data_IF_203123875252
#
_entry.id   IF_203123875252
#
_cell.length_a   1.000
_cell.length_b   1.000
_cell.length_c   1.000
_cell.angle_alpha   90.00
_cell.angle_beta   90.00
_cell.angle_gamma   90.00
#
_symmetry.space_group_name_H-M   'P 1'
#
loop_
_entity.id
_entity.type
_entity.pdbx_description
1 polymer ?
#
# COMPACT_ATOMS: atom_id res chain seq x y z
N UNK A 1 22.55 -37.33 -7.33
CA UNK A 1 21.95 -36.49 -8.00
C UNK A 1 21.16 -36.93 -8.42
N UNK A 2 19.84 -36.98 -8.44
CA UNK A 2 18.25 -37.29 -8.56
C UNK A 2 18.18 -36.26 -9.89
N UNK A 3 18.08 -36.53 -11.57
CA UNK A 3 17.93 -36.01 -12.08
C UNK A 3 16.41 -35.51 -12.37
N UNK A 4 16.09 -34.00 -12.37
CA UNK A 4 14.49 -33.97 -12.21
C UNK A 4 13.78 -34.74 -13.44
N UNK A 5 12.56 -35.53 -13.38
CA UNK A 5 12.13 -35.80 -14.39
C UNK A 5 11.62 -34.97 -15.23
N UNK A 6 11.80 -34.75 -16.41
CA UNK A 6 11.99 -34.52 -17.66
C UNK A 6 10.45 -34.29 -18.57
N UNK A 7 9.68 -33.28 -19.01
CA UNK A 7 8.44 -33.74 -19.32
C UNK A 7 8.84 -34.71 -21.11
N UNK A 8 10.20 -34.60 -21.62
CA UNK A 8 10.99 -35.67 -22.59
C UNK A 8 10.47 -37.35 -21.95
N UNK A 9 11.10 -37.01 -20.56
CA UNK A 9 10.85 -38.43 -20.10
C UNK A 9 9.88 -39.52 -20.11
N UNK A 10 8.86 -38.48 -19.50
CA UNK A 10 7.45 -39.16 -19.67
C UNK A 10 6.70 -39.38 -20.73
N UNK A 11 7.12 -38.80 -21.85
CA UNK A 11 7.05 -38.42 -22.92
C UNK A 11 7.25 -40.08 -23.94
N UNK A 12 8.45 -40.17 -23.67
CA UNK A 12 9.38 -41.57 -23.95
C UNK A 12 8.35 -43.00 -23.65
N UNK A 13 8.01 -42.58 -21.90
CA UNK A 13 7.60 -43.69 -21.33
C UNK A 13 6.03 -44.02 -21.50
N UNK A 14 5.42 -42.97 -21.77
CA UNK A 14 3.66 -42.77 -22.32
C UNK A 14 3.92 -43.55 -23.91
N UNK A 15 5.11 -43.18 -24.66
CA UNK A 15 4.72 -43.35 -25.95
C UNK A 15 3.74 -42.55 -27.00
N UNK A 16 4.21 -41.10 -26.38
CA UNK A 16 3.24 -40.05 -26.53
C UNK A 16 4.54 -38.70 -26.92
N UNK A 17 4.05 -38.17 -27.78
CA UNK A 17 4.74 -36.43 -27.86
C UNK A 17 4.52 -35.95 -26.66
N UNK A 18 6.08 -35.14 -26.76
CA UNK A 18 6.09 -34.01 -25.56
C UNK A 18 5.53 -32.96 -25.71
N UNK A 19 4.28 -32.63 -26.79
CA UNK A 19 3.42 -31.85 -26.90
C UNK A 19 1.93 -31.96 -26.02
N UNK A 20 1.49 -33.80 -26.45
CA UNK A 20 0.54 -34.52 -25.73
C UNK A 20 0.71 -34.28 -24.28
N UNK A 21 2.34 -34.86 -23.68
CA UNK A 21 2.48 -34.55 -22.33
C UNK A 21 2.26 -33.42 -21.65
N UNK A 22 2.43 -32.48 -22.43
CA UNK A 22 2.49 -30.89 -21.68
C UNK A 22 0.77 -30.63 -21.75
N UNK A 23 -0.02 -30.75 -23.05
CA UNK A 23 -1.14 -30.45 -22.77
C UNK A 23 -2.57 -31.15 -21.82
N UNK A 24 -1.86 -32.37 -21.74
CA UNK A 24 -2.62 -33.38 -20.75
C UNK A 24 -2.08 -32.44 -18.73
N UNK A 25 -0.74 -32.60 -18.81
CA UNK A 25 -0.28 -31.63 -17.62
C UNK A 25 -0.79 -30.36 -17.40
N UNK A 26 -1.28 -29.93 -18.70
CA UNK A 26 -2.06 -28.26 -18.36
C UNK A 26 -3.06 -28.14 -18.46
N UNK A 27 -4.18 -29.37 -18.48
CA UNK A 27 -5.18 -29.42 -18.25
C UNK A 27 -6.29 -29.82 -19.53
N UNK A 28 -5.35 -29.75 -20.89
CA UNK A 28 -5.91 -29.73 -22.07
C UNK A 28 -6.45 -31.02 -22.65
N UNK A 29 -7.67 -31.90 -22.06
CA UNK A 29 -7.66 -32.97 -22.42
C UNK A 29 -8.84 -33.44 -23.58
N UNK A 30 -8.89 -33.03 -24.70
CA UNK A 30 -10.02 -33.12 -25.77
C UNK A 30 -8.73 -33.50 -27.06
N UNK A 31 -7.82 -33.32 -26.88
CA UNK A 31 -7.24 -34.20 -28.00
C UNK A 31 -6.38 -35.35 -27.91
N UNK A 32 -6.67 -36.33 -27.09
CA UNK A 32 -5.66 -37.66 -26.86
C UNK A 32 -7.07 -38.63 -26.09
N UNK A 33 -6.70 -39.66 -26.47
CA UNK A 33 -7.76 -40.88 -26.00
C UNK A 33 -7.52 -40.88 -24.39
N UNK A 34 -9.32 -41.36 -23.99
CA UNK A 34 -9.07 -40.91 -22.27
C UNK A 34 -7.66 -42.36 -21.60
N UNK A 35 -7.44 -43.22 -22.61
CA UNK A 35 -6.24 -44.26 -22.01
C UNK A 35 -4.83 -43.32 -21.88
N UNK A 36 -5.07 -42.26 -22.84
CA UNK A 36 -3.72 -42.03 -23.07
C UNK A 36 -3.76 -41.14 -21.79
N UNK A 37 -5.03 -40.37 -21.41
CA UNK A 37 -4.93 -39.50 -21.10
C UNK A 37 -4.50 -40.05 -19.57
N UNK A 38 -5.03 -40.70 -19.13
CA UNK A 38 -5.21 -41.80 -17.89
C UNK A 38 -3.40 -42.29 -17.70
N UNK A 39 -3.00 -43.00 -18.99
CA UNK A 39 -1.68 -43.23 -18.73
C UNK A 39 -0.75 -41.99 -18.06
N UNK A 40 -0.73 -41.17 -19.12
CA UNK A 40 0.03 -39.56 -18.51
C UNK A 40 -0.29 -39.09 -16.90
N UNK A 41 -1.17 -38.93 -17.20
CA UNK A 41 -1.19 -38.65 -15.19
C UNK A 41 -0.99 -39.32 -14.17
N UNK A 42 -1.03 -40.94 -14.56
CA UNK A 42 -0.50 -41.54 -13.64
C UNK A 42 1.33 -41.63 -13.38
N UNK A 43 2.12 -41.43 -14.30
CA UNK A 43 3.39 -41.26 -14.96
C UNK A 43 3.84 -40.28 -14.04
N UNK A 44 2.56 -38.96 -14.40
CA UNK A 44 3.22 -37.47 -13.97
C UNK A 44 3.31 -37.49 -11.80
N UNK A 45 2.16 -38.35 -11.45
CA UNK A 45 1.82 -38.82 -10.51
C UNK A 45 2.91 -39.74 -9.76
N UNK A 46 3.20 -40.84 -9.99
CA UNK A 46 4.51 -41.54 -9.93
C UNK A 46 6.07 -41.07 -10.02
N UNK A 47 6.12 -40.18 -11.15
CA UNK A 47 7.45 -39.68 -10.76
C UNK A 47 7.47 -38.24 -10.37
N UNK A 48 6.01 -37.84 -9.83
CA UNK A 48 6.66 -36.34 -9.24
C UNK A 48 6.71 -35.09 -9.97
N UNK A 49 6.19 -35.81 -11.37
CA UNK A 49 6.74 -34.43 -12.37
C UNK A 49 5.34 -33.12 -12.13
N UNK A 50 6.13 -32.06 -11.61
CA UNK A 50 5.84 -30.68 -11.68
C UNK A 50 5.69 -29.88 -12.58
N UNK A 51 4.93 -29.55 -13.48
CA UNK A 51 4.46 -28.57 -14.79
C UNK A 51 5.77 -27.43 -14.52
N UNK A 52 7.14 -26.95 -14.86
CA UNK A 52 8.00 -26.13 -14.75
C UNK A 52 7.12 -24.55 -15.10
N UNK A 53 6.52 -23.84 -14.13
CA UNK A 53 5.81 -22.56 -14.49
C UNK A 53 6.68 -21.68 -15.23
N UNK A 54 7.80 -21.92 -15.17
CA UNK A 54 8.92 -20.90 -16.19
C UNK A 54 8.58 -21.39 -17.64
N UNK A 55 8.54 -22.79 -17.92
CA UNK A 55 8.10 -23.31 -19.16
C UNK A 55 7.34 -23.43 -19.87
N UNK A 56 5.91 -22.85 -18.79
CA UNK A 56 4.95 -22.49 -19.33
C UNK A 56 4.61 -21.28 -20.03
N UNK A 57 5.32 -20.39 -19.10
CA UNK A 57 5.22 -18.75 -19.52
C UNK A 57 6.11 -18.76 -20.76
N UNK A 58 7.05 -19.30 -21.17
CA UNK A 58 7.30 -19.36 -22.02
C UNK A 58 6.74 -20.05 -23.57
N UNK A 59 6.30 -20.51 -23.08
CA UNK A 59 5.22 -21.00 -24.22
C UNK A 59 3.82 -20.52 -24.50
N UNK A 60 3.59 -19.77 -23.35
CA UNK A 60 2.01 -19.44 -23.36
C UNK A 60 1.67 -17.80 -23.13
N UNK A 61 3.06 -17.15 -22.56
CA UNK A 61 3.28 -15.82 -22.16
C UNK A 61 2.07 -15.19 -20.75
N UNK A 62 1.39 -16.18 -20.33
CA UNK A 62 1.02 -15.85 -19.26
C UNK A 62 1.33 -16.75 -17.64
N UNK A 63 2.52 -15.80 -17.13
CA UNK A 63 3.08 -16.70 -15.93
C UNK A 63 2.25 -16.31 -14.70
N UNK A 64 1.69 -15.39 -15.04
CA UNK A 64 0.34 -15.32 -13.45
C UNK A 64 1.38 -14.41 -12.16
N UNK A 65 2.12 -14.16 -12.37
CA UNK A 65 2.92 -13.61 -11.22
C UNK A 65 2.60 -11.65 -11.35
N UNK A 66 2.53 -11.27 -10.13
CA UNK A 66 2.19 -9.74 -10.60
C UNK A 66 3.39 -9.25 -9.35
N UNK A 67 4.04 -8.28 -9.81
CA UNK A 67 4.93 -7.85 -8.87
C UNK A 67 4.10 -6.93 -7.90
N UNK A 68 4.99 -6.77 -6.41
CA UNK A 68 4.06 -5.71 -5.79
C UNK A 68 5.36 -5.10 -4.74
N UNK A 69 6.01 -4.14 -5.08
CA UNK A 69 6.96 -2.67 -4.82
C UNK A 69 6.17 -2.42 -3.50
N UNK A 70 6.41 -2.23 -2.04
CA UNK A 70 5.81 -1.10 -1.25
C UNK A 70 7.42 -1.49 -0.31
N UNK A 71 7.41 0.39 0.05
CA UNK A 71 8.51 0.75 1.36
C UNK A 71 7.69 -0.04 2.90
N UNK A 72 8.91 -0.03 4.10
CA UNK A 72 8.54 -0.04 4.85
C UNK A 72 7.16 -0.93 5.87
N UNK A 73 7.69 -2.19 5.09
CA UNK A 73 6.51 -3.31 5.17
C UNK A 73 5.70 -3.60 7.09
N UNK A 74 7.09 -2.93 7.53
CA UNK A 74 6.77 -2.85 9.05
C UNK A 74 5.48 -1.75 9.50
N UNK A 75 5.01 -0.81 8.41
CA UNK A 75 3.86 0.13 8.23
C UNK A 75 2.68 -1.11 8.36
N UNK A 76 1.60 -0.64 9.13
CA UNK A 76 0.67 -1.41 9.40
C UNK A 76 -0.18 -0.87 8.20
N UNK A 77 -0.43 0.35 7.49
CA UNK A 77 -1.08 0.86 6.53
C UNK A 77 -0.23 0.13 5.12
N UNK A 78 1.05 -0.08 4.60
CA UNK A 78 1.94 -0.74 4.28
C UNK A 78 1.48 -2.62 4.36
N UNK A 79 1.61 -2.88 5.31
CA UNK A 79 0.88 -4.18 5.56
C UNK A 79 -0.57 -4.46 5.07
N UNK A 80 -1.60 -3.63 5.61
CA UNK A 80 -2.77 -3.57 5.29
C UNK A 80 -3.38 -3.62 3.56
N UNK A 81 -2.75 -2.83 3.08
CA UNK A 81 -2.53 -2.59 1.58
C UNK A 81 -2.02 -4.47 0.87
N UNK A 82 -0.51 -4.52 1.40
CA UNK A 82 -0.21 -5.91 0.83
C UNK A 82 -1.22 -6.89 1.45
N UNK A 83 -1.87 -7.06 2.30
CA UNK A 83 -2.53 -8.04 2.50
C UNK A 83 -4.09 -8.17 1.95
N UNK A 84 -4.63 -6.92 1.79
CA UNK A 84 -6.00 -6.67 0.11
C UNK A 84 -5.73 -7.28 -0.92
N UNK A 85 -4.41 -6.46 -1.46
CA UNK A 85 -3.98 -6.69 -2.70
C UNK A 85 -3.34 -8.36 -3.14
N UNK A 86 -3.20 -8.99 -1.92
CA UNK A 86 -2.31 -10.68 -2.28
C UNK A 86 -3.60 -11.18 -2.52
N UNK A 87 -5.09 -11.15 -1.21
CA UNK A 87 -6.15 -11.69 -1.36
C UNK A 87 -6.80 -11.65 -2.60
N UNK A 88 -7.22 -10.56 -3.31
CA UNK A 88 -7.65 -10.09 -4.30
C UNK A 88 -7.12 -10.44 -5.70
N UNK A 89 -5.83 -10.32 -5.43
CA UNK A 89 -5.04 -11.50 -6.90
C UNK A 89 -5.11 -12.77 -6.72
N UNK A 90 -4.95 -13.48 -5.32
CA UNK A 90 -4.87 -14.88 -5.73
C UNK A 90 -6.57 -15.34 -5.89
N UNK A 91 -7.62 -14.54 -5.35
CA UNK A 91 -8.95 -14.81 -5.91
C UNK A 91 -9.12 -14.71 -7.64
N UNK A 92 -8.20 -13.67 -8.05
CA UNK A 92 -8.03 -13.43 -9.49
C UNK A 92 -6.86 -14.38 -10.40
N UNK A 93 -6.50 -15.63 -9.35
CA UNK A 93 -5.66 -16.40 -10.03
C UNK A 93 -4.11 -16.53 -10.44
N UNK A 94 -3.69 -15.12 -9.88
CA UNK A 94 -2.54 -14.36 -9.61
C UNK A 94 -1.38 -15.10 -8.22
N UNK A 95 -0.32 -14.95 -8.48
CA UNK A 95 0.94 -15.00 -7.61
C UNK A 95 1.54 -13.83 -7.68
N UNK A 96 1.27 -13.12 -6.05
CA UNK A 96 1.90 -11.78 -5.57
C UNK A 96 3.43 -12.17 -5.11
N UNK A 97 4.31 -11.48 -6.08
CA UNK A 97 5.86 -11.54 -5.29
C UNK A 97 5.75 -10.09 -4.42
N UNK A 98 6.02 -9.83 -2.88
CA UNK A 98 6.56 -8.87 -2.68
C UNK A 98 7.63 -8.15 -2.65
N UNK A 99 8.06 -7.14 -3.04
CA UNK A 99 9.28 -6.94 -2.68
C UNK A 99 9.26 -5.66 -1.51
N UNK A 100 10.18 -5.72 -0.74
CA UNK A 100 10.47 -4.02 0.08
C UNK A 100 11.67 -2.90 -0.71
N UNK A 101 11.27 -2.14 -0.53
CA UNK A 101 12.05 -0.80 -1.43
C UNK A 101 12.83 0.03 -0.35
N UNK A 102 11.87 0.07 0.86
CA UNK A 102 12.18 1.22 1.99
C UNK A 102 12.56 2.53 1.33
N UNK A 103 11.80 3.38 0.67
CA UNK A 103 11.85 4.37 0.17
C UNK A 103 13.25 4.28 -0.95
N UNK A 104 13.66 3.42 -1.14
CA UNK A 104 14.54 3.33 -2.04
C UNK A 104 14.97 3.44 -3.67
N UNK A 105 15.39 4.66 -4.48
CA UNK A 105 15.45 4.64 -5.66
C UNK A 105 15.89 3.25 -6.29
N UNK A 106 17.05 3.28 -5.86
CA UNK A 106 17.95 1.38 -6.02
C UNK A 106 17.57 0.60 -5.95
N UNK A 107 17.14 -0.14 -4.91
CA UNK A 107 16.21 -1.12 -4.92
C UNK A 107 14.62 -1.03 -5.53
N UNK A 108 13.94 0.10 -5.83
CA UNK A 108 12.98 -0.30 -6.46
C UNK A 108 13.26 -0.69 -7.91
N UNK A 109 13.97 0.55 -8.35
CA UNK A 109 15.10 -0.05 -9.61
C UNK A 109 15.25 -1.23 -9.76
N UNK A 110 16.10 -2.16 -9.21
CA UNK A 110 16.81 -3.70 -9.01
C UNK A 110 15.55 -4.51 -8.98
N UNK A 111 14.26 -4.49 -8.31
CA UNK A 111 13.05 -5.29 -8.19
C UNK A 111 12.30 -5.20 -9.33
N UNK A 112 12.24 -4.31 -9.94
CA UNK A 112 11.41 -3.52 -11.47
C UNK A 112 12.36 -4.82 -12.25
N UNK A 113 13.66 -4.41 -12.24
CA UNK A 113 14.56 -5.13 -13.54
C UNK A 113 14.31 -6.79 -13.10
N UNK A 114 14.23 -6.88 -11.74
CA UNK A 114 14.40 -8.58 -11.20
C UNK A 114 13.01 -8.84 -11.61
N UNK A 115 12.21 -8.53 -11.61
CA UNK A 115 10.41 -8.67 -12.03
C UNK A 115 10.41 -9.02 -13.13
N UNK A 116 10.85 -7.95 -13.94
CA UNK A 116 10.64 -8.12 -15.71
C UNK A 116 11.35 -9.56 -15.93
N UNK A 117 12.25 -9.67 -15.81
CA UNK A 117 13.37 -10.68 -15.91
C UNK A 117 12.47 -12.14 -15.38
N UNK A 118 11.59 -12.19 -14.61
CA UNK A 118 11.00 -13.16 -13.83
C UNK A 118 9.68 -13.19 -15.10
N UNK A 119 9.09 -12.77 -16.02
CA UNK A 119 7.91 -12.19 -16.13
C UNK A 119 7.12 -12.18 -15.67
N UNK A 120 7.20 -11.21 -14.78
CA UNK A 120 5.87 -10.39 -13.78
C UNK A 120 5.09 -9.83 -15.22
N UNK A 121 3.68 -9.96 -15.21
CA UNK A 121 2.70 -9.22 -15.92
C UNK A 121 2.33 -8.64 -15.71
N UNK A 122 2.34 -7.47 -14.11
CA UNK A 122 2.21 -6.52 -13.69
C UNK A 122 2.70 -5.76 -12.69
N UNK A 123 2.96 -4.39 -12.25
CA UNK A 123 3.44 -4.00 -11.26
C UNK A 123 2.88 -3.29 -10.24
N UNK A 124 2.49 -3.55 -9.14
CA UNK A 124 1.80 -2.46 -8.24
C UNK A 124 3.43 -1.61 -7.62
N UNK A 125 2.62 -0.82 -7.48
CA UNK A 125 4.18 0.52 -6.76
C UNK A 125 3.56 1.16 -5.93
N UNK A 126 3.67 0.88 -4.47
CA UNK A 126 3.05 1.08 -3.60
C UNK A 126 4.03 2.43 -3.18
N UNK A 127 3.66 3.58 -2.68
CA UNK A 127 4.17 4.45 -2.57
C UNK A 127 5.70 4.80 -3.52
N UNK A 128 5.73 5.23 -4.31
CA UNK A 128 6.25 5.19 -5.71
C UNK A 128 7.53 6.51 -5.69
N UNK A 129 8.63 6.14 -5.81
CA UNK A 129 9.91 7.26 -5.83
C UNK A 129 10.53 7.20 -7.28
N UNK A 130 10.74 8.45 -7.55
CA UNK A 130 11.10 8.61 -8.82
C UNK A 130 12.95 7.60 -9.26
N UNK A 131 13.07 7.37 -9.98
CA UNK A 131 14.24 6.36 -10.13
C UNK A 131 14.23 6.10 -11.98
N UNK A 132 15.21 5.87 -12.63
CA UNK A 132 15.53 5.55 -13.87
C UNK A 132 14.95 4.18 -14.44
N UNK A 133 14.53 3.13 -13.52
CA UNK A 133 14.41 2.19 -14.12
C UNK A 133 12.65 2.32 -14.26
N UNK A 134 11.95 3.01 -13.16
CA UNK A 134 10.58 3.13 -13.00
C UNK A 134 10.45 4.45 -14.60
N UNK A 135 10.81 5.61 -14.77
CA UNK A 135 10.60 6.69 -16.05
C UNK A 135 11.03 5.03 -17.08
N UNK A 136 11.85 4.21 -17.35
CA UNK A 136 12.08 3.53 -18.66
C UNK A 136 10.64 2.26 -18.54
N UNK A 137 10.43 1.91 -17.23
CA UNK A 137 9.12 0.84 -17.55
C UNK A 137 7.69 1.88 -18.04
N UNK A 138 7.81 2.99 -17.24
CA UNK A 138 6.84 3.65 -18.13
C UNK A 138 6.92 4.19 -19.72
N UNK A 139 8.10 4.07 -19.98
CA UNK A 139 8.42 4.39 -21.68
C UNK A 139 7.69 3.35 -22.39
N UNK A 140 8.06 2.23 -21.90
CA UNK A 140 7.35 0.70 -22.41
C UNK A 140 6.53 0.28 -22.22
N UNK A 141 5.47 1.12 -21.55
CA UNK A 141 4.21 0.61 -21.29
C UNK A 141 3.80 -0.35 -20.29
N UNK A 142 4.67 -0.82 -19.45
CA UNK A 142 4.46 -1.68 -18.84
C UNK A 142 3.54 -1.38 -18.05
N UNK A 143 2.32 -2.48 -17.50
CA UNK A 143 1.31 -2.51 -16.99
C UNK A 143 1.83 -2.46 -15.73
N UNK A 144 1.72 -0.73 -15.26
CA UNK A 144 1.89 -0.45 -13.16
C UNK A 144 0.86 0.54 -13.03
N UNK A 145 0.32 -0.32 -11.99
CA UNK A 145 -1.00 0.82 -10.95
C UNK A 145 0.30 1.15 -9.75
N UNK A 146 -0.37 2.54 -9.67
CA UNK A 146 0.34 3.50 -8.13
C UNK A 146 -0.56 3.55 -6.86
N UNK A 147 -0.01 3.00 -6.06
CA UNK A 147 -1.13 2.85 -5.14
C UNK A 147 -0.49 4.09 -3.77
N UNK A 148 -1.57 4.53 -3.34
CA UNK A 148 -0.80 5.48 -2.32
C UNK A 148 -0.20 6.53 -2.09
N UNK A 149 0.86 6.65 -3.13
CA UNK A 149 2.01 7.78 -3.48
C UNK A 149 1.16 8.36 -5.00
N UNK A 150 1.33 9.48 -6.00
CA UNK A 150 1.01 8.97 -7.41
C UNK A 150 2.04 9.03 -7.57
N UNK A 151 2.42 8.65 -9.44
CA UNK A 151 3.46 8.45 -10.21
C UNK A 151 4.54 9.78 -10.28
N UNK A 152 5.52 9.74 -9.79
CA UNK A 152 6.56 10.71 -9.81
C UNK A 152 6.85 11.55 -10.67
N UNK A 153 6.48 11.13 -11.69
CA UNK A 153 6.63 11.71 -13.07
C UNK A 153 5.29 12.39 -13.79
N UNK A 154 4.21 12.36 -13.00
CA UNK A 154 2.54 12.41 -13.33
C UNK A 154 2.16 11.32 -14.39
N UNK A 155 0.63 11.40 -14.35
CA UNK A 155 -0.43 10.92 -14.97
C UNK A 155 -0.10 9.28 -14.60
N UNK A 156 -0.86 8.80 -15.36
CA UNK A 156 -1.24 6.81 -15.04
C UNK A 156 -2.14 6.67 -14.19
N UNK A 157 -2.20 5.57 -14.09
CA UNK A 157 -3.69 4.63 -13.03
C UNK A 157 -2.52 4.96 -11.84
N UNK A 158 -3.86 5.29 -10.52
CA UNK A 158 -3.62 5.84 -9.40
C UNK A 158 -5.04 5.33 -8.49
N UNK A 159 -4.24 4.87 -7.44
CA UNK A 159 -5.42 4.33 -6.55
C UNK A 159 -4.62 4.86 -4.74
N UNK A 160 -5.67 5.36 -4.83
CA UNK A 160 -5.44 6.58 -3.16
C UNK A 160 -6.77 6.48 -2.83
N UNK A 161 -6.44 7.84 -2.13
CA UNK A 161 -8.05 8.42 -1.25
C UNK A 161 -7.57 10.18 -1.63
N UNK A 162 -8.71 10.82 -1.54
CA UNK A 162 -8.25 12.76 -1.70
C UNK A 162 -7.43 12.25 -0.46
N UNK A 163 -6.51 12.59 -0.68
CA UNK A 163 -5.85 13.41 0.80
C UNK A 163 -5.87 14.84 1.17
N UNK A 164 -6.18 15.65 0.04
CA UNK A 164 -6.47 17.20 0.91
C UNK A 164 -7.98 17.13 1.73
N UNK A 165 -8.79 16.10 1.23
CA UNK A 165 -10.19 16.33 1.92
C UNK A 165 -9.43 15.55 2.86
N UNK A 166 -8.83 14.68 3.13
CA UNK A 166 -8.74 14.48 4.25
C UNK A 166 -8.23 14.79 5.49
N UNK A 167 -6.71 15.78 4.64
CA UNK A 167 -6.45 16.39 5.67
C UNK A 167 -7.58 17.97 6.42
N UNK A 168 -8.77 18.28 5.14
CA UNK A 168 -9.26 19.41 5.42
C UNK A 168 -10.88 18.44 6.74
N UNK A 169 -10.83 17.27 6.46
CA UNK A 169 -11.51 16.69 7.36
C UNK A 169 -11.03 16.21 8.89
N UNK A 170 -9.71 16.26 9.01
CA UNK A 170 -9.16 16.52 10.12
C UNK A 170 -9.46 18.43 10.87
N UNK A 171 -8.75 19.20 9.81
CA UNK A 171 -9.11 20.50 10.32
C UNK A 171 -10.56 20.95 10.88
N UNK A 172 -11.25 20.57 10.11
CA UNK A 172 -12.77 20.74 10.82
C UNK A 172 -12.85 20.18 12.11
N UNK A 173 -12.59 19.16 12.25
CA UNK A 173 -12.79 17.85 13.45
C UNK A 173 -11.75 19.22 14.39
N UNK A 174 -10.97 19.40 14.54
CA UNK A 174 -10.23 20.05 15.26
C UNK A 174 -10.23 21.33 15.72
N UNK A 175 -11.27 22.01 14.55
CA UNK A 175 -11.96 23.10 14.85
C UNK A 175 -13.02 23.08 15.60
N UNK A 176 -13.60 21.78 15.33
CA UNK A 176 -15.08 21.40 16.19
C UNK A 176 -14.86 21.04 17.76
N UNK A 177 -13.89 20.61 17.94
CA UNK A 177 -13.16 20.32 19.37
C UNK A 177 -12.79 22.05 19.99
N UNK A 178 -13.40 22.69 19.65
CA UNK A 178 -12.65 24.41 20.01
C UNK A 178 -11.32 24.80 20.12
N UNK A 179 -10.43 24.17 19.44
CA UNK A 179 -8.63 24.32 19.25
C UNK A 179 -8.71 25.80 18.78
N UNK A 180 -7.54 26.45 19.39
CA UNK A 180 -6.73 27.40 18.64
C UNK A 180 -5.97 27.76 18.83
N UNK A 181 -5.16 27.31 19.01
CA UNK A 181 -3.41 26.93 18.67
C UNK A 181 -2.85 25.87 18.06
N UNK A 182 -3.68 25.72 16.39
CA UNK A 182 -3.20 24.56 15.76
C UNK A 182 -1.92 24.28 15.63
N UNK A 183 -1.10 22.72 15.73
CA UNK A 183 -0.09 22.39 14.83
C UNK A 183 -0.44 21.17 13.49
N UNK A 184 0.68 21.10 13.22
CA UNK A 184 0.91 19.76 12.25
C UNK A 184 2.82 19.94 12.61
N UNK A 185 3.03 18.23 12.68
CA UNK A 185 3.64 17.91 12.61
C UNK A 185 4.51 16.74 11.46
N UNK A 186 5.12 16.62 10.49
CA UNK A 186 5.75 16.10 9.80
C UNK A 186 6.78 15.56 9.20
N UNK A 187 7.42 15.22 8.55
CA UNK A 187 8.73 14.57 8.19
C UNK A 187 9.43 15.75 7.68
N UNK A 188 10.60 16.04 7.62
CA UNK A 188 11.60 17.08 6.54
C UNK A 188 11.22 16.90 5.09
N UNK A 189 10.96 15.64 4.52
CA UNK A 189 10.96 15.23 3.13
C UNK A 189 9.45 14.95 3.21
N UNK A 190 8.77 15.42 2.39
CA UNK A 190 7.35 15.69 1.92
C UNK A 190 7.09 14.26 0.58
N UNK A 191 6.35 13.47 1.32
CA UNK A 191 5.73 12.50 0.42
C UNK A 191 4.72 13.42 -0.21
N UNK A 192 4.22 13.06 -1.67
CA UNK A 192 3.04 13.55 -2.02
C UNK A 192 1.89 13.66 -1.25
N UNK A 193 1.57 12.07 -0.49
CA UNK A 193 0.53 12.15 0.40
C UNK A 193 0.56 12.81 1.35
N UNK A 194 1.76 12.97 2.00
CA UNK A 194 1.80 14.08 3.34
C UNK A 194 1.64 15.06 2.98
N UNK A 195 2.65 15.75 2.01
CA UNK A 195 2.14 17.22 1.22
C UNK A 195 0.68 17.74 0.93
N UNK A 196 0.07 16.48 0.50
CA UNK A 196 -1.63 17.12 0.45
C UNK A 196 -2.25 16.72 1.67
N UNK A 197 -2.32 15.95 2.79
CA UNK A 197 -2.92 16.15 3.64
C UNK A 197 -2.80 17.31 4.81
N UNK A 198 -1.17 18.02 4.58
CA UNK A 198 -0.59 18.91 5.15
C UNK A 198 -1.33 20.25 4.57
N UNK A 199 -1.25 20.39 3.21
CA UNK A 199 -1.93 21.39 2.64
C UNK A 199 -3.29 21.62 2.86
N UNK A 200 -4.17 20.40 2.59
CA UNK A 200 -5.62 20.40 2.74
C UNK A 200 -6.07 20.69 4.35
N UNK A 201 -5.54 20.30 5.31
CA UNK A 201 -5.63 20.82 6.27
C UNK A 201 -5.22 22.41 6.60
N UNK A 202 -4.58 22.90 6.49
CA UNK A 202 -3.68 24.34 6.33
C UNK A 202 -5.23 25.19 5.40
N UNK A 203 -5.16 24.94 4.11
CA UNK A 203 -6.00 25.78 3.31
C UNK A 203 -7.26 25.57 4.61
N UNK A 204 -8.16 24.30 5.16
CA UNK A 204 -9.25 24.17 5.90
C UNK A 204 -9.00 25.64 6.69
N UNK A 205 -8.02 25.55 7.44
CA UNK A 205 -7.90 26.51 8.95
C UNK A 205 -8.13 28.29 8.16
N UNK A 206 -7.46 27.97 7.04
CA UNK A 206 -7.37 29.38 6.74
C UNK A 206 -8.67 29.79 5.95
N UNK A 207 -9.75 28.96 5.34
CA UNK A 207 -10.84 29.21 5.34
C UNK A 207 -11.93 29.50 6.14
N UNK A 208 -11.45 28.49 7.48
CA UNK A 208 -12.81 28.14 8.09
C UNK A 208 -12.19 29.76 9.69
N UNK A 209 -11.05 30.33 9.46
CA UNK A 209 -10.24 30.92 10.60
C UNK A 209 -9.55 31.59 9.66
N UNK A 210 -9.42 32.64 8.97
CA UNK A 210 -8.58 33.65 8.63
C UNK A 210 -7.51 34.25 9.43
N UNK A 211 -6.27 33.83 9.38
CA UNK A 211 -4.96 34.58 9.97
C UNK A 211 -4.56 33.96 11.34
N UNK A 212 -5.88 32.29 11.74
CA UNK A 212 -4.96 31.53 12.71
C UNK A 212 -3.75 31.40 12.33
N UNK A 213 -3.15 31.38 13.06
CA UNK A 213 -1.19 30.67 13.40
C UNK A 213 -1.50 29.50 13.47
N UNK A 214 -1.12 28.67 12.51
CA UNK A 214 -0.38 27.25 12.68
C UNK A 214 0.98 26.93 13.06
N UNK A 215 1.02 26.45 13.54
CA UNK A 215 3.03 26.01 13.79
C UNK A 215 3.35 24.70 13.13
N UNK A 216 4.50 24.82 12.54
CA UNK A 216 4.81 23.50 11.51
C UNK A 216 6.16 23.41 11.93
N UNK A 217 6.18 21.84 12.23
CA UNK A 217 7.40 20.95 12.73
C UNK A 217 7.58 19.74 12.23
N UNK A 218 9.32 19.40 11.57
CA UNK A 218 9.45 18.50 11.14
C UNK A 218 10.03 17.53 12.30
N UNK A 219 9.85 16.45 11.64
CA UNK A 219 10.93 15.16 12.22
C UNK A 219 11.87 14.67 11.20
N UNK A 220 12.92 14.08 12.11
CA UNK A 220 13.36 13.29 10.71
C UNK A 220 12.54 12.18 9.67
N UNK A 221 12.89 11.99 8.40
CA UNK A 221 12.42 11.12 7.70
C UNK A 221 12.73 9.88 7.95
N UNK A 222 11.56 8.68 7.17
CA UNK A 222 11.98 6.71 7.33
C UNK A 222 10.56 6.84 8.42
N UNK A 223 11.01 6.53 9.92
CA UNK A 223 10.52 6.29 10.59
C UNK A 223 9.08 7.01 11.24
N UNK A 224 8.12 6.69 11.49
CA UNK A 224 7.23 7.71 11.54
C UNK A 224 7.16 7.78 12.53
N UNK A 225 7.17 6.80 13.73
CA UNK A 225 7.24 6.81 14.91
C UNK A 225 8.21 7.98 15.66
N UNK A 226 9.46 7.53 15.14
CA UNK A 226 10.55 8.57 15.61
C UNK A 226 10.37 10.05 14.61
N UNK A 227 9.54 10.39 13.52
CA UNK A 227 9.52 11.63 13.25
C UNK A 227 8.39 12.00 14.01
N UNK A 228 6.96 11.59 14.36
CA UNK A 228 6.41 12.18 15.55
C UNK A 228 6.62 12.56 16.97
N UNK A 229 7.85 11.17 17.20
CA UNK A 229 8.23 11.35 18.52
C UNK A 229 9.22 13.09 18.95
N UNK A 230 10.06 12.80 17.56
CA UNK A 230 11.03 13.90 17.46
C UNK A 230 10.54 15.46 17.28
N UNK A 231 9.36 15.57 16.17
CA UNK A 231 8.83 16.47 16.26
C UNK A 231 7.73 17.44 16.93
N UNK A 232 7.33 16.24 18.18
CA UNK A 232 6.55 16.87 19.40
C UNK A 232 7.63 17.50 19.90
N UNK A 233 8.56 16.90 20.47
CA UNK A 233 9.83 17.44 21.23
C UNK A 233 10.67 19.00 20.80
N UNK A 234 10.14 19.08 19.51
CA UNK A 234 10.71 20.25 18.72
C UNK A 234 9.85 21.00 19.13
N UNK A 235 8.57 20.68 18.52
CA UNK A 235 7.21 21.67 18.59
C UNK A 235 7.13 22.41 20.06
N UNK A 236 7.34 21.90 20.91
CA UNK A 236 7.04 21.99 22.32
C UNK A 236 8.34 22.88 23.22
N UNK A 237 9.31 23.08 22.37
CA UNK A 237 11.01 23.79 23.13
C UNK A 237 10.70 25.12 22.54
N UNK A 238 9.82 25.73 22.01
CA UNK A 238 10.45 26.94 21.38
C UNK A 238 8.75 27.76 21.92
N UNK A 239 7.58 27.34 22.46
CA UNK A 239 6.33 27.89 23.15
C UNK A 239 5.08 26.79 23.73
N UNK A 240 5.71 25.83 24.79
CA UNK A 240 4.38 25.21 24.63
C UNK A 240 3.92 23.93 24.45
N UNK A 241 2.76 23.21 24.38
CA UNK A 241 1.77 22.30 23.71
C UNK A 241 0.80 22.99 22.86
N UNK A 242 0.15 22.91 21.66
CA UNK A 242 -0.85 22.79 21.22
C UNK A 242 -1.70 22.32 21.51
N UNK A 243 -2.89 22.84 21.84
CA UNK A 243 -4.32 22.17 22.01
C UNK A 243 -4.63 21.74 20.84
N UNK A 244 -4.50 21.59 19.39
CA UNK A 244 -4.94 20.10 18.89
C UNK A 244 -3.64 20.37 17.99
N UNK A 245 -3.15 19.07 17.14
CA UNK A 245 -2.28 18.72 16.31
C UNK A 245 -2.57 17.50 15.21
N UNK A 246 -2.25 18.07 13.95
CA UNK A 246 -2.52 16.85 12.97
C UNK A 246 -0.94 16.04 12.90
N UNK A 247 -1.78 15.10 12.74
CA UNK A 247 -0.29 13.98 12.59
C UNK A 247 -1.11 12.85 11.13
N UNK A 248 -0.10 13.65 10.01
CA UNK A 248 0.01 12.88 8.98
C UNK A 248 0.15 11.59 8.56
N UNK A 249 -0.05 10.76 9.85
CA UNK A 249 -0.43 9.48 9.96
C UNK A 249 -0.26 8.66 11.26
N UNK A 250 -1.08 7.36 11.69
CA UNK A 250 -1.30 7.21 13.06
C UNK A 250 0.28 7.06 13.72
N UNK A 251 1.33 6.46 13.08
CA UNK A 251 2.70 6.16 13.93
C UNK A 251 2.54 7.58 14.30
N UNK A 252 2.73 8.87 13.63
CA UNK A 252 3.45 9.81 14.02
C UNK A 252 2.35 10.51 15.47
N UNK A 253 1.35 10.31 15.71
CA UNK A 253 0.51 10.66 16.60
C UNK A 253 0.68 9.43 17.83
N UNK A 254 1.41 8.22 17.54
CA UNK A 254 1.69 7.18 18.53
C UNK A 254 3.47 8.35 19.17
N UNK A 255 4.39 8.60 18.11
CA UNK A 255 5.59 9.24 18.64
C UNK A 255 5.47 10.26 19.47
N UNK A 256 4.09 11.39 18.95
CA UNK A 256 3.65 12.47 20.12
C UNK A 256 3.41 12.10 20.91
N UNK A 257 2.38 11.28 21.25
CA UNK A 257 1.93 10.56 22.81
C UNK A 257 3.36 10.19 23.50
N UNK A 258 3.91 9.43 23.06
CA UNK A 258 5.19 9.13 23.89
C UNK A 258 5.56 10.44 24.64
N UNK A 259 6.15 11.49 23.36
CA UNK A 259 6.51 12.91 23.97
C UNK A 259 5.96 13.31 24.97
N UNK A 260 4.35 13.46 24.35
CA UNK A 260 3.75 13.67 25.81
C UNK A 260 3.62 13.85 27.41
N UNK A 261 3.77 11.87 27.39
CA UNK A 261 3.56 11.37 28.43
C UNK A 261 4.94 11.44 29.24
N UNK A 262 5.99 11.70 28.55
CA UNK A 262 7.37 12.24 29.25
C UNK A 262 7.40 13.78 29.72
N UNK A 263 6.66 14.39 28.96
CA UNK A 263 6.41 15.98 29.61
C UNK A 263 5.48 16.44 30.85
N UNK A 264 4.60 15.18 30.92
CA UNK A 264 3.84 15.28 31.71
C UNK A 264 1.96 15.92 31.07
N UNK A 265 1.91 15.88 29.49
CA UNK A 265 0.79 16.07 29.35
C UNK A 265 0.06 14.97 29.07
N UNK A 266 -1.10 15.36 29.08
CA UNK A 266 -2.29 14.45 29.24
C UNK A 266 -2.46 14.67 27.87
N UNK A 267 -3.16 13.28 27.05
CA UNK A 267 -3.49 13.34 25.84
C UNK A 267 -5.05 12.50 26.22
N UNK A 268 -6.07 12.98 25.41
CA UNK A 268 -6.60 14.27 24.51
C UNK A 268 -6.93 15.36 25.15
N UNK A 269 -6.41 15.58 26.73
CA UNK A 269 -7.01 16.53 27.67
C UNK A 269 -6.74 18.20 27.52
N UNK A 270 -4.92 17.57 27.28
CA UNK A 270 -4.06 19.14 27.11
C UNK A 270 -4.32 19.29 26.12
N UNK A 271 -3.60 18.36 24.97
CA UNK A 271 -3.78 18.55 23.64
C UNK A 271 -4.37 17.30 22.87
N UNK A 272 -5.03 17.78 22.10
CA UNK A 272 -6.16 16.79 21.11
C UNK A 272 -4.93 16.55 19.55
N UNK A 273 -5.01 15.33 19.37
CA UNK A 273 -4.40 14.91 18.71
C UNK A 273 -5.30 14.38 17.68
N UNK A 274 -4.57 14.38 16.51
CA UNK A 274 -5.90 13.87 14.81
C UNK A 274 -4.79 12.92 14.04
N UNK A 275 -5.06 11.82 14.18
CA UNK A 275 -4.34 11.06 12.77
C UNK A 275 -5.37 10.56 11.42
N UNK A 276 -4.07 10.42 10.67
CA UNK A 276 -4.97 9.96 9.26
C UNK A 276 -4.35 8.33 9.62
N UNK A 277 -5.17 7.63 8.59
CA UNK A 277 -4.89 5.87 8.38
C UNK A 277 -5.80 5.02 9.44
N UNK A 278 -6.16 5.15 10.41
CA UNK A 278 -7.20 4.21 11.51
C UNK A 278 -6.95 3.10 11.26
N UNK A 279 -5.74 2.59 11.78
CA UNK A 279 -5.32 0.93 11.49
C UNK A 279 -6.02 0.52 12.93
N UNK A 280 -6.11 -0.44 12.20
CA UNK A 280 -7.10 -1.80 13.45
C UNK A 280 -6.74 -1.58 15.14
N UNK A 281 -5.00 -1.59 15.00
CA UNK A 281 -4.57 -1.25 16.25
C UNK A 281 -5.50 -0.45 17.10
N UNK A 282 -5.77 0.91 16.39
CA UNK A 282 -6.43 2.33 17.30
C UNK A 282 -7.47 1.90 18.33
N UNK A 283 -8.17 1.00 18.38
CA UNK A 283 -9.36 0.54 19.21
C UNK A 283 -8.57 -0.21 20.19
N UNK A 284 -7.75 -1.02 20.17
CA UNK A 284 -6.68 -1.40 21.26
C UNK A 284 -5.71 -0.81 22.03
N UNK A 285 -5.21 -0.20 21.44
CA UNK A 285 -3.86 0.77 22.27
C UNK A 285 -3.66 2.27 22.36
N UNK A 286 -4.61 2.87 21.18
CA UNK A 286 -4.89 4.15 21.22
C UNK A 286 -6.42 4.79 20.77
N UNK A 287 -7.16 4.40 21.76
CA UNK A 287 -8.51 4.85 21.97
C UNK A 287 -8.19 6.14 22.03
N UNK A 288 -7.56 7.34 22.75
CA UNK A 288 -7.37 8.35 22.86
C UNK A 288 -7.27 9.13 21.23
N UNK A 289 -7.10 8.23 19.99
CA UNK A 289 -6.83 9.09 18.75
C UNK A 289 -7.98 9.16 17.85
N UNK A 290 -8.86 9.68 17.95
CA UNK A 290 -9.32 10.58 16.36
C UNK A 290 -8.54 10.15 15.58
N UNK A 291 -8.91 9.37 14.34
CA UNK A 291 -8.24 9.24 13.05
C UNK A 291 -9.23 9.07 11.85
N UNK A 292 -8.55 9.96 10.87
CA UNK A 292 -9.41 9.49 9.09
C UNK A 292 -9.33 8.21 8.87
N UNK A 293 -10.18 7.27 8.70
CA UNK A 293 -9.82 5.91 8.41
C UNK A 293 -9.76 6.01 6.75
N UNK A 294 -8.53 4.95 6.22
CA UNK A 294 -8.30 4.75 5.11
C UNK A 294 -8.76 3.13 4.82
N UNK A 295 -9.95 3.18 3.41
CA UNK A 295 -10.58 1.71 3.37
C UNK A 295 -9.02 0.82 2.58
N UNK A 296 -8.20 0.77 3.38
CA UNK A 296 -7.20 -0.19 2.70
C UNK A 296 -7.84 -1.68 2.05
N UNK A 297 -8.98 -1.84 3.09
CA UNK A 297 -9.56 -3.63 2.68
C UNK A 297 -9.69 -3.30 1.25
N UNK A 298 -10.41 -1.99 0.51
CA UNK A 298 -11.01 -2.12 -0.60
C UNK A 298 -10.01 -2.32 -1.90
N UNK A 299 -8.66 -1.91 -1.08
CA UNK A 299 -7.53 -1.73 -1.93
C UNK A 299 -7.05 -2.74 -3.46
N UNK A 300 -7.00 -3.65 -2.56
CA UNK A 300 -7.19 -4.94 -3.74
C UNK A 300 -7.87 -5.48 -5.06
N UNK A 301 -9.99 -4.83 -4.17
CA UNK A 301 -10.11 -5.29 -5.46
C UNK A 301 -10.42 -3.83 -6.81
N UNK A 302 -9.76 -2.91 -6.54
CA UNK A 302 -9.35 -1.29 -7.18
C UNK A 302 -7.95 -1.42 -8.09
N UNK A 303 -7.26 -2.44 -7.40
CA UNK A 303 -5.72 -2.77 -8.05
C UNK A 303 -6.05 -3.66 -9.34
N UNK A 304 -6.40 -5.06 -9.22
CA UNK A 304 -6.67 -5.95 -9.82
C UNK A 304 -7.87 -6.00 -10.86
N UNK A 305 -9.52 -4.92 -10.57
CA UNK A 305 -9.72 -4.41 -11.66
C UNK A 305 -8.94 -3.13 -12.91
N UNK A 306 -8.01 -2.44 -11.99
CA UNK A 306 -6.90 -1.42 -13.05
C UNK A 306 -6.00 -2.59 -13.60
N UNK A 307 -5.22 -2.86 -13.18
CA UNK A 307 -4.58 -3.83 -13.77
C UNK A 307 -4.92 -5.22 -15.12
N UNK A 308 -6.26 -5.71 -14.54
CA UNK A 308 -6.75 -6.25 -15.77
C UNK A 308 -7.22 -5.11 -17.00
N UNK A 309 -7.40 -4.21 -16.84
CA UNK A 309 -7.78 -3.60 -17.88
C UNK A 309 -6.25 -2.74 -18.74
N UNK A 310 -5.73 -2.75 -17.75
CA UNK A 310 -4.10 -1.93 -18.47
C UNK A 310 -3.54 -3.05 -19.29
N UNK A 311 -3.91 -4.48 -18.66
CA UNK A 311 -3.37 -5.77 -19.96
C UNK A 311 -4.29 -6.00 -21.11
N UNK A 312 -5.59 -5.37 -20.57
CA UNK A 312 -6.44 -5.20 -21.90
C UNK A 312 -6.39 -4.28 -23.18
N UNK A 313 -4.88 -3.55 -22.61
CA UNK A 313 -4.48 -1.88 -23.35
C UNK A 313 -5.59 -1.16 -23.45
N UNK A 314 -6.66 -0.86 -22.41
CA UNK A 314 -7.49 0.17 -21.60
C UNK A 314 -6.94 1.48 -21.16
N UNK A 315 -7.16 2.70 -21.14
CA UNK A 315 -6.45 3.51 -20.26
C UNK A 315 -7.55 3.41 -19.09
N UNK A 316 -6.34 3.55 -17.81
CA UNK A 316 -6.70 3.32 -16.30
C UNK A 316 -6.43 5.08 -15.95
N UNK A 317 -7.36 5.61 -15.62
CA UNK A 317 -7.39 6.85 -14.47
C UNK A 317 -7.37 6.77 -13.41
N UNK A 318 -7.47 7.67 -11.99
CA UNK A 318 -7.56 7.82 -10.89
C UNK A 318 -8.93 7.15 -10.23
N UNK A 319 -8.61 6.14 -9.24
CA UNK A 319 -9.63 5.58 -8.38
C UNK A 319 -9.22 6.09 -6.62
N UNK A 320 -9.96 7.36 -6.66
CA UNK A 320 -10.25 7.18 -5.60
C UNK A 320 -11.37 7.16 -4.32
N UNK A 321 -10.51 6.18 -3.61
CA UNK A 321 -11.67 5.57 -2.35
C UNK A 321 -12.21 6.31 -1.65
N UNK A 322 -13.56 6.33 -1.18
CA UNK A 322 -13.71 7.01 0.16
C UNK A 322 -13.58 6.62 1.09
N UNK A 323 -13.04 7.89 1.86
CA UNK A 323 -12.25 7.60 3.49
C UNK A 323 -13.14 8.39 4.04
N UNK A 324 -13.21 8.33 5.47
CA UNK A 324 -14.21 8.69 6.83
C UNK A 324 -13.70 9.23 8.01
N UNK A 325 -13.95 10.19 8.46
CA UNK A 325 -13.05 10.40 9.86
C UNK A 325 -13.77 9.20 10.88
N UNK A 326 -13.21 9.22 11.83
CA UNK A 326 -13.57 8.01 13.15
C UNK A 326 -13.31 8.82 14.32
N UNK A 327 -14.49 8.96 15.40
CA UNK A 327 -14.07 9.83 16.28
C UNK A 327 -13.50 9.13 17.62
N UNK A 328 -12.69 9.29 18.50
CA UNK A 328 -12.46 8.59 19.70
C UNK A 328 -12.40 9.79 20.76
N UNK A 329 -12.11 9.97 21.86
CA UNK A 329 -11.81 10.69 23.07
C UNK A 329 -11.21 11.74 22.93
N UNK A 330 -10.17 11.80 21.65
CA UNK A 330 -9.61 13.58 20.95
C UNK A 330 -10.71 14.42 20.44
N UNK A 331 -12.34 13.46 20.51
CA UNK A 331 -13.10 14.27 19.87
C UNK A 331 -13.98 15.53 20.30
N UNK A 332 -14.69 15.86 19.82
CA UNK A 332 -15.71 16.73 20.88
C UNK A 332 -16.72 15.94 21.54
N UNK A 333 -16.36 15.59 22.48
CA UNK A 333 -17.51 15.41 23.96
C UNK A 333 -19.05 15.23 23.15
N UNK A 334 -19.42 13.81 22.72
CA UNK A 334 -20.86 13.38 22.64
C UNK A 334 -22.04 14.02 23.44
N UNK A 335 -22.95 14.35 22.79
CA UNK A 335 -23.99 14.97 23.77
C UNK A 335 -24.64 13.91 24.34
N UNK A 336 -24.04 13.91 25.47
CA UNK A 336 -24.46 12.13 25.98
C UNK A 336 -23.95 11.25 26.88
N UNK A 337 -22.41 11.34 26.91
CA UNK A 337 -21.48 11.05 27.53
C UNK A 337 -21.18 11.33 28.90
N UNK A 338 -21.49 10.65 29.76
CA UNK A 338 -21.37 10.93 31.05
C UNK A 338 -19.79 11.01 31.42
N UNK A 339 -20.10 12.31 32.28
CA UNK A 339 -18.48 12.99 33.29
C UNK A 339 -17.90 12.20 33.44
#
# INVERSE_FOLDING_TARGET
MSGQTSLADIAAEAGVSVSTVSRIANGDLGRASAATVAKVQRLIAERGYRPNPVGRSLRGGDSRLVAMLAPNLDNPAMAAIAASTEAALRAAGYVMILCDTHDRPDLQDEYLRAMRSRFAEGFIVVSAVASPELEASLDRREPIVFVNRRNPYGGGPFIGIDNRQAGADAADHLLACGVRAPAVIHPADLSSTIRERVEGFLDRLEERRPGLAVRRCDGPGGNHLDCGYAAAKRLTADGGWPDGILCPSDLMAYGLFRAAGEQGVRIPDDCRPVGIDDNDLNDWIAPWLSSVKIPYQRFGDAVVASLRDLRAGNSVGEVLLPHRLVRRQSGPAMAGDPA
#
